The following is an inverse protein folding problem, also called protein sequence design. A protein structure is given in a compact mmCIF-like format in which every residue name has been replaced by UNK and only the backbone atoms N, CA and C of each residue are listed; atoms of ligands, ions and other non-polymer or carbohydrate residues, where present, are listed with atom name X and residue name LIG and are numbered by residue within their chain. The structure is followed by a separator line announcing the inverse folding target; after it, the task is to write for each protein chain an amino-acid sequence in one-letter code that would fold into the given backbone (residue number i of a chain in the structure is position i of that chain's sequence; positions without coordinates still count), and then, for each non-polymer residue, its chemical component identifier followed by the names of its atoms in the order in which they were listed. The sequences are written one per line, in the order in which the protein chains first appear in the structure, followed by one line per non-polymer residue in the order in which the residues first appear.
data_IF_393853091190
#
_entry.id   IF_393853091190
#
_cell.length_a   1.000
_cell.length_b   1.000
_cell.length_c   1.000
_cell.angle_alpha   90.00
_cell.angle_beta   90.00
_cell.angle_gamma   90.00
#
_symmetry.space_group_name_H-M   'P 1'
#
loop_
_entity.id
_entity.type
_entity.pdbx_description
1 polymer ?
#
# COMPACT_ATOMS: atom_id res chain seq x y z
N UNK A 1 -2.81 18.85 3.91
CA UNK A 1 -3.69 17.29 3.09
C UNK A 1 -4.69 18.02 2.17
N UNK A 2 -4.74 17.99 1.08
CA UNK A 2 -5.58 18.64 -0.13
C UNK A 2 -6.79 18.15 0.00
N UNK A 3 -7.68 17.18 0.70
CA UNK A 3 -8.36 16.44 1.38
C UNK A 3 -9.00 15.36 0.24
N UNK A 4 -8.44 14.69 -0.15
CA UNK A 4 -7.56 13.42 -1.43
C UNK A 4 -7.60 12.61 -0.57
N UNK A 5 -8.66 11.55 -0.14
CA UNK A 5 -8.42 10.07 0.11
C UNK A 5 -7.98 9.19 -1.10
N UNK A 6 -7.58 7.99 -1.07
CA UNK A 6 -6.91 7.28 -1.67
C UNK A 6 -7.05 5.92 -1.56
N UNK A 7 -7.38 5.02 -2.76
CA UNK A 7 -7.67 3.42 -2.28
C UNK A 7 -5.93 2.48 -3.33
N UNK A 8 -5.30 1.91 -2.50
CA UNK A 8 -3.94 1.12 -3.32
C UNK A 8 -4.68 -0.05 -3.96
N UNK A 9 -4.53 -0.58 -4.80
CA UNK A 9 -5.14 -1.89 -5.74
C UNK A 9 -4.43 -2.91 -6.24
N UNK A 10 -3.65 -3.73 -5.60
CA UNK A 10 -3.14 -4.96 -6.32
C UNK A 10 -3.70 -6.28 -7.02
N UNK A 11 -4.76 -6.25 -7.00
CA UNK A 11 -5.77 -6.96 -7.65
C UNK A 11 -6.03 -7.08 -8.94
N UNK A 12 -5.24 -6.79 -9.70
CA UNK A 12 -5.60 -6.75 -11.22
C UNK A 12 -5.03 -7.53 -12.36
N UNK A 13 -4.96 -7.46 -13.42
CA UNK A 13 -4.05 -8.16 -14.13
C UNK A 13 -3.50 -7.35 -14.79
N UNK A 14 -2.16 -7.40 -14.50
CA UNK A 14 -1.07 -6.54 -15.26
C UNK A 14 -0.66 -6.61 -16.74
N UNK A 15 -1.15 -7.74 -17.36
CA UNK A 15 -0.69 -7.98 -18.77
C UNK A 15 -1.98 -7.36 -19.94
N UNK A 16 -3.36 -7.29 -19.12
CA UNK A 16 -4.32 -6.76 -19.61
C UNK A 16 -4.22 -5.06 -19.66
N UNK A 17 -3.81 -4.42 -18.58
CA UNK A 17 -3.39 -3.19 -18.21
C UNK A 17 -2.60 -2.57 -18.84
N UNK A 18 -0.92 -3.46 -18.88
CA UNK A 18 -0.41 -2.83 -19.72
C UNK A 18 -0.79 -2.69 -21.36
N UNK A 19 -1.36 -3.77 -21.57
CA UNK A 19 -2.04 -4.08 -23.65
C UNK A 19 -3.14 -2.76 -23.45
N UNK A 20 -3.86 -2.13 -22.58
CA UNK A 20 -4.67 -1.13 -22.64
C UNK A 20 -3.95 0.16 -22.62
N UNK A 21 -3.00 0.48 -21.88
CA UNK A 21 -2.29 1.21 -21.87
C UNK A 21 -1.26 1.66 -23.01
N UNK A 22 -0.92 0.38 -23.48
CA UNK A 22 0.12 0.06 -24.84
C UNK A 22 1.79 1.09 -24.14
N UNK A 23 2.08 0.01 -23.25
CA UNK A 23 3.40 -0.05 -22.14
C UNK A 23 3.88 -0.92 -22.62
N UNK A 24 5.41 -0.36 -23.11
CA UNK A 24 6.49 -1.14 -23.50
C UNK A 24 6.88 -1.79 -22.18
N UNK A 25 8.23 -3.01 -22.50
CA UNK A 25 8.28 -3.62 -21.94
C UNK A 25 8.99 -3.57 -20.46
N UNK A 26 9.47 -2.35 -20.44
CA UNK A 26 10.14 -1.53 -19.36
C UNK A 26 9.23 -1.32 -18.39
N UNK A 27 7.77 -0.41 -18.85
CA UNK A 27 7.26 -0.32 -17.93
C UNK A 27 6.17 -1.69 -17.23
N UNK A 28 6.80 -1.63 -16.20
CA UNK A 28 5.46 -2.77 -15.26
C UNK A 28 4.09 -2.19 -14.28
N UNK A 29 3.00 -2.46 -14.36
CA UNK A 29 1.80 -1.28 -13.77
C UNK A 29 2.30 -2.50 -12.43
N UNK A 30 2.38 -2.37 -11.44
CA UNK A 30 2.65 -2.34 -10.16
C UNK A 30 1.05 -2.46 -8.88
N UNK A 31 1.00 -1.44 -9.11
CA UNK A 31 -0.28 -0.69 -8.18
C UNK A 31 -1.65 0.02 -9.20
N UNK A 32 -2.61 0.37 -8.80
CA UNK A 32 -3.53 0.98 -9.35
C UNK A 32 -3.59 1.98 -8.16
N UNK A 33 -4.10 2.92 -8.17
CA UNK A 33 -4.45 4.14 -6.98
C UNK A 33 -5.05 4.83 -7.26
N UNK A 34 -6.50 4.68 -6.71
CA UNK A 34 -7.95 5.74 -7.08
C UNK A 34 -7.33 7.11 -6.16
N UNK A 35 -8.23 8.09 -6.41
CA UNK A 35 -7.68 9.21 -6.12
C UNK A 35 -9.11 9.75 -5.80
N UNK A 36 -9.36 10.65 -5.09
CA UNK A 36 -11.03 11.35 -4.90
C UNK A 36 -11.18 12.05 -3.55
N UNK A 37 -12.39 12.80 -3.62
CA UNK A 37 -12.86 13.48 -2.55
C UNK A 37 -13.69 12.59 -1.53
N UNK A 38 -13.57 12.46 -0.30
CA UNK A 38 -14.40 11.72 0.93
C UNK A 38 -15.55 12.11 0.42
N UNK A 39 -16.39 10.36 -0.10
CA UNK A 39 -17.82 10.76 0.09
C UNK A 39 -18.33 10.34 1.61
N UNK A 40 -17.87 9.79 2.31
CA UNK A 40 -18.35 9.11 3.65
C UNK A 40 -17.38 8.83 4.04
N UNK A 41 -17.73 8.18 5.77
CA UNK A 41 -16.35 8.34 6.92
C UNK A 41 -15.54 7.17 6.28
N UNK A 42 -14.43 6.92 6.72
CA UNK A 42 -13.24 5.55 6.22
C UNK A 42 -13.82 4.80 7.36
N UNK A 43 -13.85 3.50 7.16
CA UNK A 43 -13.93 1.96 8.38
C UNK A 43 -13.08 2.48 9.18
N UNK A 44 -13.02 2.08 10.53
CA UNK A 44 -12.42 2.02 11.58
C UNK A 44 -11.36 0.69 10.49
N UNK A 45 -10.13 1.82 11.23
CA UNK A 45 -8.81 1.22 10.81
C UNK A 45 -8.65 -0.52 11.47
N UNK A 46 -8.05 -1.45 10.99
CA UNK A 46 -7.55 -2.22 11.38
C UNK A 46 -6.89 -2.10 12.43
N UNK A 47 -6.28 -3.10 13.53
CA UNK A 47 -5.21 -2.99 14.49
C UNK A 47 -3.63 -3.15 13.53
N UNK A 48 -2.76 -3.17 14.16
CA UNK A 48 -1.54 -2.96 13.55
C UNK A 48 -0.88 -3.68 14.67
N UNK A 49 0.02 -5.09 14.11
CA UNK A 49 0.88 -5.41 15.34
C UNK A 49 1.67 -4.54 15.80
N UNK A 50 1.65 -5.10 17.29
CA UNK A 50 2.95 -4.56 18.30
C UNK A 50 3.84 -3.96 17.38
N UNK A 51 4.80 -3.01 17.93
CA UNK A 51 5.68 -2.36 17.61
C UNK A 51 7.00 -3.21 18.12
N UNK A 52 6.70 -3.54 19.30
CA UNK A 52 8.17 -4.71 19.68
C UNK A 52 7.95 -5.49 18.59
N UNK A 53 6.95 -6.23 18.24
CA UNK A 53 7.37 -7.81 17.34
C UNK A 53 7.92 -7.32 15.62
N UNK A 54 7.32 -5.76 15.15
CA UNK A 54 7.96 -5.91 13.89
C UNK A 54 9.19 -5.32 14.07
N UNK A 55 9.82 -4.34 15.44
CA UNK A 55 10.74 -3.31 14.43
C UNK A 55 12.47 -4.28 15.94
N UNK A 56 13.07 -4.48 15.26
CA UNK A 56 14.42 -5.09 15.65
C UNK A 56 15.28 -4.32 15.96
N UNK A 57 15.95 -4.19 17.01
CA UNK A 57 17.39 -3.12 17.41
C UNK A 57 18.66 -4.05 16.85
N UNK A 58 19.88 -3.62 16.57
CA UNK A 58 20.99 -3.67 15.51
C UNK A 58 20.79 -5.09 14.65
N UNK A 59 19.61 -6.36 14.58
CA UNK A 59 20.23 -7.12 14.04
C UNK A 59 18.24 -7.59 13.40
N UNK A 60 18.34 -8.27 12.13
CA UNK A 60 17.21 -8.73 12.00
C UNK A 60 16.10 -9.55 13.32
N UNK A 61 17.44 -10.08 14.27
CA UNK A 61 16.76 -11.25 15.12
C UNK A 61 16.85 -10.46 16.09
N UNK A 62 17.21 -8.96 16.94
CA UNK A 62 17.69 -8.67 17.73
C UNK A 62 16.11 -8.23 18.74
N UNK A 63 16.56 -7.62 19.91
CA UNK A 63 15.22 -7.23 20.78
C UNK A 63 14.36 -6.85 20.35
N UNK A 64 13.19 -6.83 20.50
CA UNK A 64 12.01 -5.66 19.97
C UNK A 64 12.64 -3.84 20.35
N UNK A 65 11.86 -3.25 19.49
CA UNK A 65 12.03 -1.81 20.34
C UNK A 65 11.03 -2.10 21.31
N UNK A 66 11.58 -1.08 22.41
CA UNK A 66 10.96 -1.26 23.59
C UNK A 66 10.77 -2.16 24.65
N UNK A 67 11.50 -3.36 24.26
CA UNK A 67 11.62 -4.69 25.31
C UNK A 67 12.83 -4.55 26.06
#
# INVERSE_FOLDING_TARGET
NRGWDTCPMIGFDPVAVAKILELDASHIPVMLLTLGYRKEDPRPRSSRRPVSEIVKINTLNGPGLME
#
